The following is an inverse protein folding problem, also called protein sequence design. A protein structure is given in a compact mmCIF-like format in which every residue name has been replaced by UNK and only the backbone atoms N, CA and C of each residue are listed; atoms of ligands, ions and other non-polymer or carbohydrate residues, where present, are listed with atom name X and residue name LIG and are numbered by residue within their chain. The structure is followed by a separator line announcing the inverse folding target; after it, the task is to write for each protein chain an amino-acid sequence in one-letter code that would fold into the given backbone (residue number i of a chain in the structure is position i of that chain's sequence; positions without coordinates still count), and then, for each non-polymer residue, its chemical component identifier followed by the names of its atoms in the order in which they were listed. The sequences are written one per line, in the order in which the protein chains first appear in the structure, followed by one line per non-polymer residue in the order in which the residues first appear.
data_IF_122110560482
#
_entry.id   IF_122110560482
#
_cell.length_a   1.000
_cell.length_b   1.000
_cell.length_c   1.000
_cell.angle_alpha   90.00
_cell.angle_beta   90.00
_cell.angle_gamma   90.00
#
_symmetry.space_group_name_H-M   'P 1'
#
loop_
_entity.id
_entity.type
_entity.pdbx_description
1 polymer ?
#
# COMPACT_ATOMS: atom_id res chain seq x y z
N UNK A 1 -20.04 8.14 14.95
CA UNK A 1 -19.11 8.40 16.51
C UNK A 1 -18.79 9.45 17.10
N UNK A 2 -18.23 9.74 18.12
CA UNK A 2 -18.25 10.85 19.00
C UNK A 2 -16.54 11.08 18.41
N UNK A 3 -16.31 12.42 18.68
CA UNK A 3 -14.68 12.53 18.81
C UNK A 3 -14.16 11.86 19.86
N UNK A 4 -12.82 11.19 19.66
CA UNK A 4 -11.77 10.77 20.94
C UNK A 4 -11.75 12.18 21.80
N UNK A 5 -11.67 11.28 23.26
CA UNK A 5 -11.12 12.07 24.32
C UNK A 5 -10.00 11.67 25.25
N UNK A 6 -9.42 10.46 24.50
CA UNK A 6 -9.02 9.80 25.16
C UNK A 6 -8.23 8.84 24.17
N UNK A 7 -6.61 8.39 24.59
CA UNK A 7 -5.86 7.16 23.78
C UNK A 7 -6.37 6.48 23.61
N UNK A 8 -7.13 5.70 24.53
CA UNK A 8 -8.11 4.55 24.52
C UNK A 8 -9.28 4.19 23.40
N UNK A 9 -9.67 5.60 23.34
CA UNK A 9 -10.93 5.55 22.34
C UNK A 9 -10.50 6.04 21.02
N UNK A 10 -9.09 6.96 20.65
CA UNK A 10 -8.70 6.62 19.68
C UNK A 10 -7.70 5.20 19.02
N UNK A 11 -7.64 4.63 20.19
CA UNK A 11 -7.37 2.91 20.11
C UNK A 11 -8.28 2.21 19.17
N UNK A 12 -9.63 2.25 19.73
CA UNK A 12 -10.76 1.87 19.47
C UNK A 12 -11.55 2.05 18.25
N UNK A 13 -11.44 3.30 17.89
CA UNK A 13 -11.58 4.02 16.48
C UNK A 13 -10.52 3.05 15.66
N UNK A 14 -9.37 3.15 15.91
CA UNK A 14 -8.00 2.47 15.00
C UNK A 14 -8.38 1.26 14.85
N UNK A 15 -8.70 0.54 15.84
CA UNK A 15 -8.88 -0.79 15.36
C UNK A 15 -10.15 -1.11 14.86
N UNK A 16 -10.91 -0.37 14.72
CA UNK A 16 -12.39 -0.72 13.50
C UNK A 16 -12.06 0.01 12.36
N UNK A 17 -11.35 0.91 12.41
CA UNK A 17 -11.14 1.47 10.87
C UNK A 17 -10.14 0.94 10.18
N UNK A 18 -8.78 -0.09 11.10
CA UNK A 18 -8.13 -0.79 10.29
C UNK A 18 -8.36 -2.31 10.07
N UNK A 19 -10.04 -2.44 10.66
CA UNK A 19 -10.16 -3.69 10.15
C UNK A 19 -10.79 -3.25 8.56
N UNK A 20 -11.14 -1.87 7.96
CA UNK A 20 -11.69 -2.44 6.55
C UNK A 20 -10.59 -1.42 6.11
N UNK A 21 -8.92 -1.34 6.83
CA UNK A 21 -7.87 -0.52 6.05
C UNK A 21 -7.87 -0.83 4.35
N UNK A 22 -7.93 -2.08 4.52
CA UNK A 22 -8.17 -2.91 2.36
C UNK A 22 -9.21 -2.02 1.76
N UNK A 23 -10.02 -1.56 2.20
CA UNK A 23 -11.25 -0.60 1.45
C UNK A 23 -11.14 0.79 1.01
N UNK A 24 -10.00 1.34 2.05
CA UNK A 24 -9.82 2.83 2.48
C UNK A 24 -8.50 2.70 1.50
N UNK A 25 -8.46 3.61 0.51
CA UNK A 25 -7.25 3.89 -0.15
C UNK A 25 -6.45 4.98 0.49
N UNK A 26 -5.18 5.16 0.48
CA UNK A 26 -3.93 6.25 1.73
C UNK A 26 -4.45 5.76 3.24
N UNK A 27 -4.92 4.88 3.20
CA UNK A 27 -5.34 4.78 5.16
C UNK A 27 -3.86 5.02 5.82
N UNK A 28 -3.17 4.28 5.47
CA UNK A 28 -1.75 4.31 6.62
C UNK A 28 -1.36 5.59 6.78
N UNK A 29 -1.62 6.75 5.99
CA UNK A 29 -1.17 8.37 5.38
C UNK A 29 -2.45 9.07 6.24
N UNK A 30 -3.70 8.46 6.05
CA UNK A 30 -4.97 9.48 6.80
C UNK A 30 -4.74 9.03 8.16
N UNK A 31 -4.40 8.10 8.51
CA UNK A 31 -4.58 7.76 10.10
C UNK A 31 -3.25 7.58 10.92
N UNK A 32 -2.08 8.09 10.20
CA UNK A 32 -0.69 8.88 10.64
C UNK A 32 -1.29 9.60 12.15
N UNK A 33 -1.90 10.55 11.71
CA UNK A 33 -1.98 11.44 12.79
C UNK A 33 -2.64 10.86 14.35
N UNK A 34 -3.49 10.00 13.71
CA UNK A 34 -4.03 9.21 15.09
C UNK A 34 -3.36 8.16 15.49
N UNK A 35 -2.64 7.99 15.00
CA UNK A 35 -1.70 6.43 15.08
C UNK A 35 -0.06 7.22 16.39
N UNK A 36 -0.11 8.44 15.46
CA UNK A 36 0.76 9.20 16.49
C UNK A 36 0.26 9.77 17.84
N UNK A 37 -0.52 9.89 18.23
CA UNK A 37 -1.61 9.97 19.29
C UNK A 37 -1.13 8.57 20.48
N UNK A 38 -1.16 7.67 19.23
CA UNK A 38 -1.35 6.26 20.37
C UNK A 38 0.67 5.84 21.09
N UNK A 39 1.41 6.60 20.42
CA UNK A 39 2.65 5.95 20.29
C UNK A 39 2.76 6.35 22.20
N UNK A 40 3.74 5.45 22.93
CA UNK A 40 4.57 5.25 24.00
C UNK A 40 4.98 6.89 24.20
N UNK A 41 4.80 7.75 25.65
CA UNK A 41 5.21 8.69 26.10
C UNK A 41 4.96 10.10 25.19
N UNK A 42 3.47 9.76 24.66
CA UNK A 42 2.79 10.42 23.89
C UNK A 42 1.85 11.55 24.31
N UNK A 43 1.95 13.11 24.34
CA UNK A 43 1.29 14.17 25.32
C UNK A 43 0.05 13.61 24.74
N UNK A 44 -1.54 12.87 25.03
CA UNK A 44 -2.61 13.45 24.29
C UNK A 44 -3.14 14.69 23.72
N UNK A 45 -2.92 15.20 22.38
CA UNK A 45 -3.07 16.49 21.94
C UNK A 45 -3.80 16.18 20.64
N UNK A 46 -4.79 16.53 20.75
CA UNK A 46 -6.14 16.19 19.65
C UNK A 46 -6.06 17.93 18.85
N UNK A 47 -5.27 18.14 17.91
CA UNK A 47 -5.12 18.83 16.87
C UNK A 47 -5.92 18.62 15.69
N UNK A 48 -6.00 19.94 14.59
CA UNK A 48 -6.57 20.11 13.62
C UNK A 48 -6.10 18.99 12.33
N UNK A 49 -5.13 17.89 12.72
CA UNK A 49 -4.41 17.08 11.72
C UNK A 49 -5.16 15.93 12.22
N UNK A 50 -5.25 15.65 13.56
CA UNK A 50 -5.90 14.52 14.19
C UNK A 50 -7.73 14.75 13.49
N UNK A 51 -7.95 15.42 13.83
CA UNK A 51 -9.35 16.10 13.20
C UNK A 51 -9.95 15.85 12.09
N UNK A 52 -9.47 16.21 11.09
CA UNK A 52 -9.12 16.16 9.70
C UNK A 52 -8.94 14.01 9.07
N UNK A 53 -7.97 14.03 9.98
CA UNK A 53 -7.85 12.61 9.70
C UNK A 53 -9.17 11.62 10.45
N UNK A 54 -9.86 11.65 11.57
CA UNK A 54 -11.10 11.30 12.50
C UNK A 54 -11.86 11.69 10.97
N UNK A 55 -12.41 12.68 10.76
CA UNK A 55 -13.49 13.06 9.57
C UNK A 55 -13.41 12.04 8.28
N UNK A 56 -12.28 11.78 7.67
CA UNK A 56 -11.34 11.56 6.77
C UNK A 56 -12.01 10.20 6.50
N UNK A 57 -11.32 9.19 7.58
CA UNK A 57 -11.66 8.11 8.02
C UNK A 57 -13.24 7.43 8.16
N UNK A 58 -14.02 8.24 9.06
CA UNK A 58 -15.38 8.14 9.16
C UNK A 58 -15.82 8.47 7.90
N UNK A 59 -15.77 9.17 6.44
CA UNK A 59 -16.27 9.29 5.45
C UNK A 59 -16.05 8.18 4.55
N UNK A 60 -14.53 8.00 4.86
CA UNK A 60 -14.06 6.83 3.50
C UNK A 60 -14.62 5.57 4.29
N UNK A 61 -14.91 5.18 5.54
CA UNK A 61 -15.84 4.14 6.25
C UNK A 61 -17.43 4.28 5.73
N UNK A 62 -17.81 5.58 5.23
CA UNK A 62 -19.24 5.01 4.99
C UNK A 62 -19.24 5.37 3.32
N UNK A 63 -18.70 5.94 2.82
CA UNK A 63 -18.43 5.87 1.18
C UNK A 63 -17.58 5.08 0.23
N UNK A 64 -16.80 3.85 1.22
CA UNK A 64 -16.10 3.36 0.36
C UNK A 64 -16.17 2.52 -0.53
N UNK A 65 -15.53 2.22 -1.56
CA UNK A 65 -15.97 1.65 -2.93
C UNK A 65 -16.33 0.51 -2.62
N UNK A 66 -17.27 0.04 -3.60
CA UNK A 66 -17.79 -1.71 -3.76
C UNK A 66 -16.21 -2.06 -4.01
N UNK A 67 -15.57 -3.00 -3.05
CA UNK A 67 -14.50 -4.18 -3.73
C UNK A 67 -15.03 -5.06 -4.37
N UNK A 68 -14.25 -5.75 -5.59
CA UNK A 68 -15.05 -6.96 -6.58
C UNK A 68 -14.09 -8.01 -5.47
N UNK A 69 -14.94 -9.33 -5.62
CA UNK A 69 -15.09 -10.51 -4.71
C UNK A 69 -14.36 -10.94 -5.52
N UNK A 70 -12.45 -11.80 -5.11
CA UNK A 70 -11.50 -12.29 -5.94
C UNK A 70 -12.05 -13.35 -6.64
N UNK A 71 -12.00 -13.59 -8.01
CA UNK A 71 -12.75 -14.67 -9.08
C UNK A 71 -11.65 -15.80 -8.80
N UNK A 72 -12.27 -17.37 -8.49
CA UNK A 72 -10.93 -18.23 -8.24
C UNK A 72 -10.30 -19.20 -10.16
N UNK A 73 -10.90 -18.66 -11.00
CA UNK A 73 -10.65 -19.20 -12.25
C UNK A 73 -10.49 -18.44 -13.37
N UNK A 74 -9.71 -18.12 -14.23
CA UNK A 74 -9.70 -17.40 -15.35
C UNK A 74 -9.10 -15.90 -15.74
N UNK A 75 -9.30 -15.35 -14.23
CA UNK A 75 -8.63 -13.83 -14.10
C UNK A 75 -7.19 -13.64 -13.69
N UNK A 76 -7.01 -12.54 -14.15
CA UNK A 76 -5.19 -12.15 -14.20
C UNK A 76 -5.36 -11.14 -13.32
N UNK A 77 -4.66 -11.47 -12.03
CA UNK A 77 -4.24 -10.37 -11.17
C UNK A 77 -3.30 -9.25 -11.29
N UNK A 78 -3.20 -8.37 -11.26
CA UNK A 78 -2.41 -7.10 -11.70
C UNK A 78 -1.96 -6.38 -10.00
N UNK A 79 -1.02 -6.31 -9.65
CA UNK A 79 -0.70 -5.96 -8.74
C UNK A 79 0.41 -4.15 -9.00
N UNK A 80 -0.14 -3.00 -8.86
CA UNK A 80 0.10 -1.66 -8.74
C UNK A 80 0.93 -1.15 -7.63
N UNK A 81 2.13 -1.31 -8.24
CA UNK A 81 2.72 -0.64 -6.71
C UNK A 81 3.42 1.13 -6.98
N UNK A 82 3.79 1.53 -6.42
CA UNK A 82 4.19 2.70 -5.73
C UNK A 82 5.14 3.47 -4.85
N UNK A 83 6.21 4.09 -4.47
CA UNK A 83 6.94 4.42 -3.22
C UNK A 83 7.18 6.07 -3.40
N UNK A 84 6.72 6.86 -2.72
CA UNK A 84 6.96 7.76 -2.04
C UNK A 84 8.20 7.97 -0.75
N UNK A 85 8.44 9.17 -0.59
CA UNK A 85 9.51 9.80 0.61
C UNK A 85 9.17 9.03 2.01
N UNK A 86 8.04 9.05 1.57
CA UNK A 86 7.28 8.94 3.40
C UNK A 86 6.62 7.40 3.70
N UNK A 87 6.15 6.79 2.52
CA UNK A 87 5.16 5.79 2.31
C UNK A 87 5.13 5.09 1.02
N UNK A 88 4.71 3.52 1.03
CA UNK A 88 4.73 2.93 -0.09
C UNK A 88 3.44 2.23 -0.40
N UNK A 89 3.05 2.29 -1.05
CA UNK A 89 1.36 2.00 -2.01
C UNK A 89 1.13 1.16 -3.06
N UNK A 90 -0.06 0.47 -2.74
CA UNK A 90 -0.22 -0.88 -3.79
C UNK A 90 -1.72 -1.01 -4.24
N UNK A 91 -2.02 -1.23 -5.47
CA UNK A 91 -3.54 -1.54 -5.85
C UNK A 91 -3.31 -2.94 -5.73
N UNK A 92 -4.27 -3.81 -5.65
CA UNK A 92 -4.69 -5.39 -6.08
C UNK A 92 -6.06 -5.03 -6.82
N UNK A 93 -5.79 -5.62 -8.04
CA UNK A 93 -6.73 -5.19 -8.79
C UNK A 93 -7.08 -7.16 -9.67
N UNK A 94 -7.82 -7.27 -10.16
CA UNK A 94 -8.39 -8.41 -11.21
C UNK A 94 -9.24 -8.33 -12.44
N UNK A 95 -8.59 -8.43 -13.38
CA UNK A 95 -9.78 -8.44 -14.77
C UNK A 95 -10.61 -9.20 -14.58
N UNK A 96 -11.91 -8.82 -14.82
CA UNK A 96 -13.30 -9.53 -14.09
C UNK A 96 -14.21 -9.30 -15.17
N UNK A 97 -14.64 -9.67 -16.39
CA UNK A 97 -15.62 -9.71 -17.19
C UNK A 97 -15.10 -8.33 -18.56
N UNK A 98 -13.86 -8.73 -18.48
CA UNK A 98 -12.84 -7.62 -19.44
C UNK A 98 -12.70 -6.37 -19.15
N UNK A 99 -13.04 -6.34 -17.66
CA UNK A 99 -13.15 -5.25 -16.99
C UNK A 99 -12.07 -4.82 -15.74
N UNK A 100 -10.73 -4.10 -15.29
CA UNK A 100 -10.00 -3.77 -13.92
C UNK A 100 -10.82 -3.86 -13.11
N UNK A 101 -10.55 -4.64 -11.89
CA UNK A 101 -11.97 -4.16 -11.13
C UNK A 101 -11.02 -3.99 -9.38
N UNK A 102 -10.94 -3.75 -8.86
CA UNK A 102 -10.03 -3.75 -7.99
C UNK A 102 -10.74 -4.25 -6.37
N UNK A 103 -9.67 -5.27 -6.18
CA UNK A 103 -10.12 -5.95 -5.04
C UNK A 103 -9.34 -5.65 -3.71
N UNK A 104 -7.99 -5.03 -3.67
CA UNK A 104 -8.04 -4.29 -2.25
C UNK A 104 -6.93 -3.07 -2.37
N UNK A 105 -6.57 -2.60 -1.28
CA UNK A 105 -5.79 -1.36 -1.76
C UNK A 105 -4.89 -1.48 0.02
N UNK A 106 -3.54 -1.42 -0.32
CA UNK A 106 -2.33 -1.79 0.42
C UNK A 106 -1.60 -0.64 0.94
N UNK A 107 -1.62 -0.04 1.76
CA UNK A 107 -0.37 1.20 2.19
C UNK A 107 0.46 1.19 3.63
N UNK A 108 1.61 1.22 3.76
CA UNK A 108 2.37 1.72 4.81
C UNK A 108 2.93 2.36 4.81
N UNK A 109 3.12 3.61 6.07
CA UNK A 109 4.36 4.36 6.01
C UNK A 109 6.13 3.62 6.46
N UNK A 110 6.71 4.67 5.86
CA UNK A 110 8.05 4.02 5.90
C UNK A 110 8.83 4.51 7.10
N UNK A 111 9.69 3.78 7.89
CA UNK A 111 10.16 3.94 8.70
C UNK A 111 11.31 5.11 8.85
N UNK A 112 12.17 5.20 9.56
CA UNK A 112 13.10 5.92 9.30
C UNK A 112 14.37 6.17 8.69
N UNK A 113 14.88 4.05 8.97
CA UNK A 113 15.96 4.16 8.02
C UNK A 113 15.55 3.63 5.95
N UNK A 114 14.04 3.23 6.04
CA UNK A 114 13.80 3.09 4.62
C UNK A 114 13.35 4.75 4.15
N UNK A 115 13.47 5.55 5.02
CA UNK A 115 13.02 6.87 4.22
C UNK A 115 14.69 7.34 3.33
N UNK A 116 15.41 6.98 4.47
CA UNK A 116 17.23 7.08 3.64
C UNK A 116 17.34 6.42 2.13
N UNK A 117 16.88 5.55 2.20
CA UNK A 117 16.49 4.46 0.59
C UNK A 117 16.27 5.40 -0.69
N UNK A 118 17.27 5.16 -1.62
CA UNK A 118 16.88 5.36 -2.98
C UNK A 118 15.68 5.23 -3.78
N UNK A 119 15.16 6.05 -4.05
CA UNK A 119 14.56 6.00 -5.03
C UNK A 119 13.74 4.77 -5.54
N UNK A 120 14.62 3.52 -6.61
CA UNK A 120 14.66 2.52 -6.67
C UNK A 120 14.97 1.64 -5.74
N UNK A 121 15.38 1.62 -4.94
CA UNK A 121 15.24 0.94 -3.53
C UNK A 121 14.11 0.94 -2.81
N UNK A 122 13.44 2.15 -2.70
CA UNK A 122 11.80 2.73 -2.09
C UNK A 122 10.53 1.68 -3.16
N UNK A 123 11.22 1.88 -4.07
CA UNK A 123 10.15 1.24 -5.60
C UNK A 123 10.36 -0.21 -4.95
N UNK A 124 11.36 -1.21 -4.94
CA UNK A 124 11.44 -2.36 -4.79
C UNK A 124 11.13 -2.92 -3.79
N UNK A 125 11.04 -1.91 -2.85
CA UNK A 125 10.57 -2.31 -1.28
C UNK A 125 9.05 -2.42 -1.44
N UNK A 126 8.50 -1.86 -1.85
CA UNK A 126 7.22 -1.28 -2.14
C UNK A 126 6.44 -2.49 -2.92
N UNK A 127 7.34 -3.37 -3.89
CA UNK A 127 7.04 -4.66 -4.67
C UNK A 127 7.10 -5.81 -3.77
N UNK A 128 8.31 -5.76 -2.88
CA UNK A 128 8.54 -7.00 -2.14
C UNK A 128 7.73 -7.14 -1.23
N UNK A 129 7.17 -5.76 -0.65
CA UNK A 129 6.22 -6.08 0.47
C UNK A 129 4.65 -6.11 0.30
N UNK A 130 4.53 -5.85 -0.65
CA UNK A 130 3.18 -5.72 -1.27
C UNK A 130 2.79 -7.40 -2.01
N UNK A 131 3.67 -7.69 -2.55
CA UNK A 131 3.78 -9.10 -2.65
C UNK A 131 3.61 -9.79 -1.90
N UNK A 132 4.35 -9.82 -0.60
CA UNK A 132 4.20 -10.47 0.47
C UNK A 132 2.96 -10.41 1.29
N UNK A 133 2.45 -9.14 1.04
CA UNK A 133 1.15 -8.93 1.97
C UNK A 133 -0.03 -9.17 1.26
N UNK A 134 0.21 -8.80 -0.08
CA UNK A 134 -1.05 -10.07 -0.77
C UNK A 134 -1.03 -11.55 -1.01
N UNK A 135 -0.14 -12.04 -0.20
CA UNK A 135 0.41 -13.45 -0.94
C UNK A 135 -0.75 -14.58 -1.28
N UNK A 136 -1.58 -14.35 -0.39
CA UNK A 136 -2.63 -15.26 -0.57
C UNK A 136 -3.39 -15.09 -1.55
N UNK A 137 -3.45 -13.62 -2.25
CA UNK A 137 -3.87 -13.84 -4.05
C UNK A 137 -3.17 -14.32 -4.64
N UNK A 138 -1.83 -14.05 -4.36
CA UNK A 138 -0.87 -13.95 -5.15
C UNK A 138 -0.16 -15.60 -5.88
N UNK A 139 0.46 -16.27 -4.66
CA UNK A 139 0.94 -17.54 -4.73
C UNK A 139 0.34 -18.25 -5.82
N UNK A 140 0.97 -19.12 -6.24
CA UNK A 140 1.03 -20.19 -7.20
C UNK A 140 0.24 -19.45 -8.15
N UNK A 141 -0.23 -18.45 -8.78
CA UNK A 141 -0.65 -17.97 -9.90
C UNK A 141 0.42 -16.57 -10.82
N UNK A 142 0.10 -16.89 -11.74
CA UNK A 142 0.73 -15.77 -12.66
C UNK A 142 0.09 -14.65 -12.79
N UNK A 143 0.64 -13.52 -12.21
CA UNK A 143 0.38 -12.31 -12.02
C UNK A 143 1.01 -11.39 -12.75
N UNK A 144 0.15 -9.58 -13.07
CA UNK A 144 1.22 -8.59 -13.71
C UNK A 144 1.40 -7.88 -12.60
N UNK A 145 2.46 -7.52 -12.40
CA UNK A 145 3.22 -6.39 -11.67
C UNK A 145 3.23 -5.30 -12.34
N UNK A 146 2.64 -4.07 -11.96
CA UNK A 146 3.09 -2.68 -12.81
C UNK A 146 4.06 -1.63 -11.87
N UNK A 147 4.65 -0.72 -12.35
CA UNK A 147 5.53 0.22 -11.90
C UNK A 147 5.90 0.86 -12.62
N UNK A 148 5.82 2.15 -12.37
CA UNK A 148 6.04 3.22 -12.93
C UNK A 148 7.75 3.32 -13.34
N UNK A 149 8.60 3.14 -11.95
CA UNK A 149 9.72 2.75 -11.92
C UNK A 149 10.52 1.93 -13.15
N UNK A 150 11.09 2.74 -14.29
CA UNK A 150 11.54 1.42 -15.24
C UNK A 150 12.90 0.49 -14.75
N UNK A 151 13.65 0.76 -13.91
CA UNK A 151 14.58 0.21 -13.45
C UNK A 151 14.15 -0.98 -12.86
N UNK A 152 13.02 -1.23 -12.23
CA UNK A 152 12.67 -2.46 -12.24
C UNK A 152 12.03 -3.63 -13.20
N UNK A 153 12.23 -3.91 -14.06
CA UNK A 153 12.37 -4.25 -15.27
C UNK A 153 13.96 -5.12 -15.45
N UNK A 154 14.93 -4.83 -14.88
CA UNK A 154 16.01 -5.68 -14.69
C UNK A 154 16.79 -6.23 -13.83
N UNK A 155 15.39 -6.18 -12.55
CA UNK A 155 15.20 -6.76 -11.52
C UNK A 155 15.45 -8.85 -12.02
N UNK A 156 15.53 -8.89 -13.22
CA UNK A 156 15.76 -10.26 -13.65
C UNK A 156 17.25 -10.42 -14.29
N UNK A 157 17.91 -9.45 -14.23
CA UNK A 157 19.43 -8.91 -14.80
C UNK A 157 20.33 -8.83 -13.91
N UNK A 158 20.11 -8.40 -12.41
CA UNK A 158 21.23 -8.15 -11.35
C UNK A 158 22.31 -9.20 -11.40
N UNK A 159 23.26 -8.80 -11.87
CA UNK A 159 24.54 -9.53 -11.96
C UNK A 159 25.35 -9.39 -10.57
N UNK A 160 25.39 -8.33 -10.01
CA UNK A 160 25.69 -8.60 -8.53
C UNK A 160 24.86 -7.98 -7.25
N UNK A 161 23.97 -8.35 -6.78
CA UNK A 161 22.92 -7.97 -6.17
C UNK A 161 23.54 -7.49 -4.47
N UNK A 162 23.81 -6.68 -3.77
CA UNK A 162 24.03 -6.14 -2.61
C UNK A 162 22.78 -7.64 -1.76
N UNK A 163 23.62 -7.37 0.07
CA UNK A 163 22.80 -9.16 0.37
C UNK A 163 21.41 -8.47 0.78
N UNK A 164 20.75 -7.09 0.73
CA UNK A 164 19.37 -7.29 1.20
C UNK A 164 18.82 -6.82 -0.35
N UNK A 165 19.10 -6.58 -1.54
CA UNK A 165 18.50 -6.62 -2.54
C UNK A 165 18.66 -8.51 -3.23
N UNK A 166 19.48 -9.19 -2.88
CA UNK A 166 19.51 -10.42 -3.20
C UNK A 166 18.57 -11.13 -2.36
N UNK A 167 18.25 -11.12 -1.51
CA UNK A 167 17.43 -11.02 -0.04
C UNK A 167 15.80 -10.88 -0.61
N UNK A 168 15.82 -9.97 -1.11
CA UNK A 168 14.38 -9.59 -1.82
C UNK A 168 14.04 -10.35 -3.18
N UNK A 169 14.93 -10.11 -4.07
CA UNK A 169 15.16 -11.21 -5.14
C UNK A 169 14.89 -12.35 -5.12
N UNK A 170 15.46 -13.11 -3.89
CA UNK A 170 15.09 -14.43 -3.33
C UNK A 170 13.15 -14.48 -2.76
N UNK A 171 12.99 -13.74 -2.17
CA UNK A 171 11.72 -13.40 -1.88
C UNK A 171 10.77 -13.54 -2.99
N UNK A 172 11.24 -13.16 -4.07
CA UNK A 172 10.08 -12.67 -5.15
C UNK A 172 10.32 -14.12 -5.94
N UNK A 173 11.66 -14.41 -5.86
CA UNK A 173 11.22 -15.83 -6.88
C UNK A 173 10.05 -16.73 -6.82
N UNK A 174 9.77 -16.71 -5.56
CA UNK A 174 8.67 -17.48 -5.14
C UNK A 174 7.02 -17.43 -5.82
N UNK A 175 6.82 -15.94 -6.42
CA UNK A 175 6.42 -15.75 -6.97
C UNK A 175 5.96 -15.70 -8.54
N UNK A 176 4.91 -16.13 -9.87
CA UNK A 176 5.15 -16.12 -11.07
C UNK A 176 4.50 -14.20 -11.53
N UNK A 177 5.63 -13.81 -11.30
CA UNK A 177 4.95 -12.30 -11.71
C UNK A 177 5.40 -11.87 -13.57
N UNK A 178 4.68 -11.01 -14.12
CA UNK A 178 5.03 -10.16 -15.75
C UNK A 178 5.16 -9.09 -15.35
N UNK A 179 6.26 -8.61 -15.45
CA UNK A 179 6.78 -7.44 -14.83
C UNK A 179 6.38 -6.29 -15.91
N UNK A 180 5.39 -5.13 -15.92
CA UNK A 180 5.14 -4.20 -17.18
C UNK A 180 5.16 -2.75 -16.71
N UNK A 181 5.94 -2.39 -17.57
CA UNK A 181 6.18 -0.58 -17.02
C UNK A 181 5.32 -0.36 -17.23
N UNK A 182 4.57 1.41 -16.33
CA UNK A 182 3.33 1.71 -16.93
C UNK A 182 3.83 2.88 -16.53
N UNK A 183 4.01 3.83 -17.31
CA UNK A 183 4.51 5.69 -17.59
C UNK A 183 3.96 6.33 -15.96
N UNK A 184 4.32 6.81 -15.52
CA UNK A 184 3.79 7.40 -14.20
C UNK A 184 2.29 8.61 -14.53
N UNK A 185 2.03 9.21 -15.76
CA UNK A 185 0.99 10.27 -16.46
C UNK A 185 -0.19 8.96 -16.28
N UNK A 186 -0.01 7.32 -16.79
CA UNK A 186 -1.26 6.45 -16.64
C UNK A 186 -1.37 5.97 -15.17
N UNK A 187 -0.31 5.91 -14.30
CA UNK A 187 -0.16 5.48 -13.05
C UNK A 187 -1.21 6.30 -11.59
N UNK A 188 -1.94 6.44 -12.13
CA UNK A 188 -2.68 8.14 -10.93
C UNK A 188 -3.14 7.48 -9.85
N UNK A 189 -3.70 5.81 -9.89
CA UNK A 189 -4.05 4.69 -8.99
C UNK A 189 -2.82 4.63 -7.94
N UNK A 190 -1.98 4.04 -8.24
CA UNK A 190 -0.69 3.58 -7.37
C UNK A 190 -0.37 5.40 -6.88
N UNK A 191 0.27 5.81 -7.51
CA UNK A 191 0.65 7.54 -7.48
C UNK A 191 0.19 8.27 -6.42
N UNK A 192 -1.51 8.01 -6.56
CA UNK A 192 -1.94 8.79 -5.22
C UNK A 192 -1.64 8.24 -3.75
N UNK A 193 -1.30 6.96 -3.86
CA UNK A 193 -1.01 6.55 -2.65
C UNK A 193 0.03 6.44 -2.06
N UNK A 194 0.81 6.99 -3.04
CA UNK A 194 2.46 7.48 -2.18
C UNK A 194 2.62 8.62 -1.89
N UNK A 195 2.08 9.83 -2.84
CA UNK A 195 1.99 10.94 -2.98
C UNK A 195 1.01 11.75 -1.43
N UNK A 196 1.78 12.31 -0.96
CA UNK A 196 0.99 13.77 0.09
C UNK A 196 1.44 14.66 -0.80
N UNK A 197 -0.01 15.44 -1.25
CA UNK A 197 0.06 16.77 -1.27
C UNK A 197 0.36 17.30 0.12
N UNK A 198 1.06 18.00 0.23
CA UNK A 198 1.67 19.16 1.09
C UNK A 198 0.96 20.66 1.30
#
# INVERSE_FOLDING_TARGET
MKKPSTVTEVRSFLGLSSYYRKLIKDYSKIAKPLFDLTKKDTVFKWDDLCEISFQELKTRLITAPVLAYPQAEGSEFILDTDASDYAIGAVLSQVQDGKERVIAYGSRCLDKPERNYCVTRREMLAVVYFTKYFKHYLLGRVFKLRTDHGSLTWLKNFREPDGQIHRWIQQLSQFHLKIEHRPGNRHGNADAMSRLKT
#
